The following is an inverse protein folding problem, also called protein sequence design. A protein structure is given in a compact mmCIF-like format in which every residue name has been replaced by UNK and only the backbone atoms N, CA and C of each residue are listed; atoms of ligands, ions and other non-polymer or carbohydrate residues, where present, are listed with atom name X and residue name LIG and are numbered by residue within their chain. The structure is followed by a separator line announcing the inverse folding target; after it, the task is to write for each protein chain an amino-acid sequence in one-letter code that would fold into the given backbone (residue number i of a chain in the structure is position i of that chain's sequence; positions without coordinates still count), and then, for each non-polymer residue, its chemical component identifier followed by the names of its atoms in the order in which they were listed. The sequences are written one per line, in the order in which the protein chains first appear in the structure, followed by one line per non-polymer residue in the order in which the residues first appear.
data_IF_446936163978
#
_entry.id   IF_446936163978
#
_cell.length_a   1.000
_cell.length_b   1.000
_cell.length_c   1.000
_cell.angle_alpha   90.00
_cell.angle_beta   90.00
_cell.angle_gamma   90.00
#
_symmetry.space_group_name_H-M   'P 1'
#
loop_
_entity.id
_entity.type
_entity.pdbx_description
1 polymer ?
#
# COMPACT_ATOMS: atom_id res chain seq x y z
N UNK A 1 4.44 -21.79 65.70
CA UNK A 1 3.67 -21.55 64.50
C UNK A 1 3.81 -20.13 63.70
N UNK A 2 3.76 -20.24 62.48
CA UNK A 2 4.22 -18.92 61.83
C UNK A 2 6.14 -19.02 61.45
N UNK A 3 6.30 -19.44 59.94
CA UNK A 3 7.28 -19.09 59.47
C UNK A 3 6.95 -18.08 58.27
N UNK A 4 7.94 -17.01 57.78
CA UNK A 4 7.59 -16.15 57.24
C UNK A 4 8.51 -16.28 56.20
N UNK A 5 7.36 -16.81 54.43
CA UNK A 5 8.10 -16.65 53.06
C UNK A 5 7.43 -15.46 52.33
N UNK A 6 8.69 -14.89 52.55
CA UNK A 6 8.65 -13.45 51.53
C UNK A 6 8.82 -14.11 49.97
N UNK A 7 7.77 -13.79 49.29
CA UNK A 7 7.85 -13.98 47.43
C UNK A 7 8.74 -13.26 47.02
N UNK A 8 9.57 -13.26 45.95
CA UNK A 8 10.30 -12.83 45.09
C UNK A 8 9.67 -12.54 43.79
N UNK A 9 8.74 -11.45 43.72
CA UNK A 9 7.91 -10.95 42.89
C UNK A 9 9.23 -10.41 41.60
N UNK A 10 8.77 -11.52 40.42
CA UNK A 10 9.76 -11.22 38.91
C UNK A 10 8.59 -10.22 38.44
N UNK A 11 9.03 -9.21 38.40
CA UNK A 11 8.57 -8.08 37.39
C UNK A 11 9.02 -8.50 36.04
N UNK A 12 8.21 -8.58 35.24
CA UNK A 12 8.21 -9.15 33.83
C UNK A 12 8.62 -7.72 33.24
N UNK A 13 9.37 -7.16 32.76
CA UNK A 13 9.79 -6.05 31.95
C UNK A 13 9.53 -6.02 30.57
N UNK A 14 8.32 -5.86 30.40
CA UNK A 14 7.94 -5.80 28.46
C UNK A 14 8.67 -4.98 28.24
N UNK A 15 9.82 -5.63 27.89
CA UNK A 15 10.80 -4.72 26.38
C UNK A 15 9.84 -4.32 25.22
N UNK A 16 9.67 -3.14 25.19
CA UNK A 16 8.86 -2.43 24.09
C UNK A 16 10.04 -2.91 22.99
N UNK A 17 9.13 -2.98 21.75
CA UNK A 17 9.60 -3.67 20.80
C UNK A 17 10.61 -2.05 20.11
N UNK A 18 11.94 -2.58 20.08
CA UNK A 18 12.80 -1.71 19.51
C UNK A 18 12.01 -0.87 18.10
N UNK A 19 11.68 0.54 18.28
CA UNK A 19 11.27 1.20 16.89
C UNK A 19 12.10 0.88 15.97
N UNK A 20 11.27 -0.25 15.17
CA UNK A 20 11.85 -1.14 13.38
C UNK A 20 12.53 0.67 12.88
N UNK A 21 13.79 0.48 12.27
CA UNK A 21 14.39 1.29 11.17
C UNK A 21 13.40 1.96 10.26
N UNK A 22 12.82 2.74 10.03
CA UNK A 22 11.08 3.13 9.68
C UNK A 22 12.51 3.72 8.06
N UNK A 23 11.97 3.10 7.06
CA UNK A 23 12.58 3.77 5.25
C UNK A 23 12.43 5.10 5.79
N UNK A 24 13.16 5.95 5.78
CA UNK A 24 12.86 7.36 5.95
C UNK A 24 13.26 7.99 4.53
N UNK A 25 12.22 8.17 4.08
CA UNK A 25 12.62 9.33 2.24
C UNK A 25 12.56 10.69 3.10
N UNK A 26 13.20 11.85 2.17
CA UNK A 26 12.94 13.49 2.33
C UNK A 26 13.95 13.54 1.26
N UNK A 27 13.27 14.52 1.07
CA UNK A 27 13.66 15.82 -0.12
C UNK A 27 15.10 16.37 0.49
N UNK A 28 15.88 16.18 -0.10
CA UNK A 28 17.62 16.29 -0.21
C UNK A 28 18.30 17.18 -1.20
N UNK A 29 18.71 18.28 -0.73
CA UNK A 29 19.24 19.40 -2.09
C UNK A 29 19.90 18.67 -2.83
N UNK A 30 20.96 18.08 -2.00
CA UNK A 30 22.88 17.43 -2.85
C UNK A 30 22.37 16.97 -3.62
N UNK A 31 21.49 16.03 -3.38
CA UNK A 31 21.40 14.73 -4.27
C UNK A 31 20.33 15.12 -5.57
N UNK A 32 19.71 16.76 -5.79
CA UNK A 32 19.20 16.94 -6.95
C UNK A 32 20.17 17.59 -8.44
N UNK A 33 19.27 17.96 -9.16
CA UNK A 33 19.85 19.32 -10.33
C UNK A 33 19.08 20.11 -10.63
N UNK A 34 19.24 21.73 -10.21
CA UNK A 34 18.81 22.32 -10.57
C UNK A 34 18.24 22.39 -12.32
N UNK A 35 16.79 23.28 -12.42
CA UNK A 35 16.34 23.32 -13.44
C UNK A 35 16.96 25.06 -14.14
N UNK A 36 15.01 25.39 -14.51
CA UNK A 36 15.49 26.74 -14.81
C UNK A 36 14.15 26.99 -13.82
N UNK A 37 13.92 28.67 -14.31
CA UNK A 37 13.15 29.46 -13.69
C UNK A 37 11.87 29.43 -14.95
N UNK A 38 10.55 29.31 -14.62
CA UNK A 38 9.98 29.29 -16.07
C UNK A 38 8.61 30.69 -15.45
N UNK A 39 7.75 31.05 -16.54
CA UNK A 39 6.91 31.70 -16.57
C UNK A 39 5.81 30.76 -17.06
N UNK A 40 5.03 30.51 -16.60
CA UNK A 40 3.84 30.02 -16.53
C UNK A 40 2.11 30.52 -16.38
N UNK A 41 1.17 30.24 -17.30
CA UNK A 41 0.07 30.46 -17.97
C UNK A 41 -1.12 30.20 -16.98
N UNK A 42 -2.03 29.73 -16.83
CA UNK A 42 -3.66 29.36 -16.55
C UNK A 42 -3.87 28.92 -17.93
N UNK A 43 -5.01 27.95 -18.15
CA UNK A 43 -5.45 27.97 -19.71
C UNK A 43 -6.00 28.56 -20.34
N UNK A 44 -6.61 30.02 -19.25
CA UNK A 44 -7.24 30.95 -20.54
C UNK A 44 -5.69 32.09 -20.80
N UNK A 45 -4.70 31.79 -20.67
CA UNK A 45 -3.57 32.42 -21.09
C UNK A 45 -2.91 33.47 -19.65
N UNK A 46 -4.01 33.22 -18.96
CA UNK A 46 -2.88 35.07 -17.52
C UNK A 46 -2.29 34.12 -16.93
N UNK A 47 -1.09 35.14 -16.74
CA UNK A 47 0.51 34.87 -16.03
C UNK A 47 -0.40 33.92 -14.27
N UNK A 48 -0.10 32.95 -13.84
CA UNK A 48 0.61 32.64 -12.98
C UNK A 48 1.44 33.10 -11.62
N UNK A 49 1.26 33.35 -10.87
CA UNK A 49 2.19 33.85 -9.81
C UNK A 49 2.74 32.23 -8.56
N UNK A 50 3.90 32.60 -7.98
CA UNK A 50 4.54 31.84 -7.17
C UNK A 50 3.86 32.21 -5.82
N UNK A 51 4.51 31.71 -4.95
CA UNK A 51 3.66 31.03 -3.49
C UNK A 51 4.78 33.02 -3.09
N UNK A 52 5.82 33.57 -3.42
CA UNK A 52 6.04 34.74 -3.08
C UNK A 52 5.83 35.58 -4.08
N UNK A 53 4.89 35.43 -4.58
CA UNK A 53 4.22 36.72 -5.27
C UNK A 53 5.02 36.67 -6.82
N UNK A 54 6.12 36.42 -6.93
CA UNK A 54 6.79 36.50 -8.45
C UNK A 54 6.19 35.68 -9.76
N UNK A 55 6.22 35.87 -10.56
CA UNK A 55 6.21 35.44 -12.10
C UNK A 55 7.22 34.32 -12.42
N UNK A 56 8.33 33.88 -12.33
CA UNK A 56 9.06 32.68 -12.45
C UNK A 56 8.63 31.64 -11.24
N UNK A 57 8.69 30.31 -12.18
CA UNK A 57 8.83 28.91 -11.29
C UNK A 57 9.92 28.25 -11.43
N UNK A 58 10.72 28.16 -10.50
CA UNK A 58 11.90 27.48 -10.08
C UNK A 58 11.96 25.98 -10.44
N UNK A 59 12.05 25.06 -11.21
CA UNK A 59 12.02 23.92 -11.68
C UNK A 59 13.32 23.14 -11.71
N UNK A 60 13.75 22.50 -10.64
CA UNK A 60 14.36 21.20 -10.67
C UNK A 60 13.94 19.56 -10.87
N UNK A 61 15.61 18.58 -10.98
CA UNK A 61 15.10 17.50 -10.51
C UNK A 61 15.13 17.15 -9.38
N UNK A 62 14.45 16.70 -8.19
CA UNK A 62 14.64 16.97 -6.64
C UNK A 62 15.18 15.41 -6.04
N UNK A 63 16.10 16.19 -5.53
CA UNK A 63 16.87 15.13 -4.93
C UNK A 63 15.95 14.53 -3.65
N UNK A 64 16.11 12.83 -3.39
CA UNK A 64 15.40 12.33 -2.42
C UNK A 64 16.90 11.88 -1.20
N UNK A 65 16.99 12.10 0.20
CA UNK A 65 17.35 10.89 0.24
C UNK A 65 16.53 9.51 1.00
N UNK A 66 16.93 8.49 0.73
CA UNK A 66 16.67 7.33 1.46
C UNK A 66 17.13 6.98 2.58
N UNK A 67 17.13 6.54 3.61
CA UNK A 67 17.94 6.00 4.61
C UNK A 67 16.92 4.65 5.07
N UNK A 68 17.74 3.07 4.97
CA UNK A 68 17.27 2.18 5.67
C UNK A 68 18.10 1.15 6.42
N UNK A 69 18.10 0.41 7.35
CA UNK A 69 19.29 -0.07 7.35
C UNK A 69 20.01 0.82 7.88
N UNK A 70 20.47 1.64 8.44
CA UNK A 70 21.96 2.48 8.23
C UNK A 70 22.17 2.48 6.84
N UNK A 71 21.88 2.17 6.39
CA UNK A 71 22.13 2.37 4.54
C UNK A 71 22.19 4.34 4.35
N UNK A 72 22.44 4.95 3.81
CA UNK A 72 22.09 6.10 2.92
C UNK A 72 22.29 6.22 1.42
N UNK A 73 21.08 5.86 0.66
CA UNK A 73 20.88 5.85 -0.77
C UNK A 73 20.42 7.36 -1.25
N UNK A 74 20.51 7.61 -2.92
CA UNK A 74 19.47 9.15 -3.66
C UNK A 74 18.92 8.16 -4.43
N UNK A 75 17.34 8.85 -4.38
CA UNK A 75 16.98 8.75 -5.42
C UNK A 75 16.56 10.56 -6.22
N UNK A 76 16.25 10.43 -7.26
CA UNK A 76 15.52 11.66 -7.78
C UNK A 76 13.68 11.42 -8.46
N UNK A 77 13.38 12.88 -7.90
CA UNK A 77 11.74 13.13 -8.36
C UNK A 77 11.43 14.38 -8.90
N UNK A 78 10.14 14.23 -9.69
CA UNK A 78 9.29 15.54 -10.08
C UNK A 78 8.27 15.95 -9.30
N UNK A 79 8.14 17.35 -9.43
CA UNK A 79 6.64 17.85 -8.47
C UNK A 79 5.56 17.87 -9.28
N UNK A 80 4.68 17.33 -8.53
CA UNK A 80 3.17 16.92 -9.08
C UNK A 80 2.28 17.85 -8.97
N UNK A 81 2.40 19.32 -7.60
CA UNK A 81 1.48 20.03 -7.80
C UNK A 81 2.05 21.46 -7.67
N UNK A 82 1.04 22.17 -7.91
CA UNK A 82 1.38 23.79 -7.81
C UNK A 82 0.14 24.30 -7.16
N UNK A 83 0.47 25.92 -6.55
CA UNK A 83 1.73 26.30 -5.59
C UNK A 83 2.09 25.38 -4.33
N UNK A 84 2.92 24.94 -4.37
CA UNK A 84 3.06 24.01 -2.87
C UNK A 84 4.18 24.15 -3.01
N UNK A 85 5.02 24.46 -1.73
CA UNK A 85 6.45 24.61 -1.29
C UNK A 85 7.12 23.18 -0.84
N UNK A 86 8.39 23.20 -1.51
CA UNK A 86 9.29 22.50 -0.91
C UNK A 86 9.88 22.64 -0.02
N UNK A 87 10.17 21.10 1.13
CA UNK A 87 10.16 21.51 2.32
C UNK A 87 11.21 20.35 2.91
N UNK A 88 12.74 21.07 2.99
CA UNK A 88 14.17 19.68 3.31
C UNK A 88 13.69 19.16 4.36
N UNK A 89 14.46 17.84 4.14
CA UNK A 89 14.45 17.14 5.42
C UNK A 89 12.82 16.82 6.28
N UNK A 90 11.88 17.32 5.08
CA UNK A 90 10.02 16.86 5.51
C UNK A 90 10.13 15.27 5.50
N UNK A 91 10.14 14.42 6.25
CA UNK A 91 9.45 12.99 6.23
C UNK A 91 7.90 12.81 5.12
N UNK A 92 8.61 12.02 3.78
CA UNK A 92 7.44 11.66 2.78
C UNK A 92 7.20 9.74 3.31
N UNK A 93 6.42 9.82 2.71
CA UNK A 93 5.67 8.43 2.68
C UNK A 93 5.01 7.86 0.83
N UNK A 94 5.32 7.19 0.92
CA UNK A 94 4.89 6.65 -0.57
C UNK A 94 3.28 6.48 -0.20
N UNK A 95 2.17 6.75 -1.28
CA UNK A 95 1.18 6.56 -1.54
C UNK A 95 0.47 6.09 -2.55
N UNK A 96 -0.24 5.24 -3.55
CA UNK A 96 -1.03 5.12 -4.28
C UNK A 96 -1.47 6.63 -5.00
N UNK A 97 -1.43 6.02 -6.61
CA UNK A 97 -1.66 7.83 -7.21
C UNK A 97 -3.56 8.28 -6.76
N UNK A 98 -4.24 7.61 -6.32
CA UNK A 98 -5.55 7.68 -6.12
C UNK A 98 -5.19 8.75 -5.02
N UNK A 99 -4.67 8.12 -4.00
CA UNK A 99 -4.43 9.07 -2.18
C UNK A 99 -3.48 10.29 -2.80
N UNK A 100 -3.20 10.62 -3.85
CA UNK A 100 -2.74 12.21 -3.96
C UNK A 100 -3.29 13.14 -2.77
N UNK A 101 -2.83 13.97 -1.52
CA UNK A 101 -3.29 14.73 -0.80
C UNK A 101 -4.19 15.99 -1.49
N UNK A 102 -3.35 16.81 -2.49
CA UNK A 102 -4.09 17.82 -3.13
C UNK A 102 -4.98 17.70 -3.71
N UNK A 103 -6.34 18.20 -3.38
CA UNK A 103 -7.69 18.18 -4.47
C UNK A 103 -7.73 19.08 -5.27
N UNK A 104 -6.93 20.07 -5.40
CA UNK A 104 -6.94 21.05 -6.75
C UNK A 104 -6.22 21.02 -7.64
N UNK A 105 -5.28 19.47 -7.87
CA UNK A 105 -4.71 18.68 -8.56
C UNK A 105 -5.42 17.97 -10.01
N UNK A 106 -5.01 18.23 -11.01
CA UNK A 106 -5.51 16.89 -11.62
C UNK A 106 -4.65 15.61 -11.79
N UNK A 107 -3.88 15.71 -10.91
CA UNK A 107 -3.10 14.76 -10.85
C UNK A 107 -3.31 13.43 -10.94
N UNK A 108 -4.47 12.82 -9.99
CA UNK A 108 -5.59 11.49 -10.35
C UNK A 108 -5.82 11.27 -11.16
N UNK A 109 -6.33 12.48 -12.15
CA UNK A 109 -6.89 11.69 -13.41
C UNK A 109 -6.02 11.99 -14.50
N UNK A 110 -4.89 12.46 -14.33
CA UNK A 110 -4.01 12.40 -15.71
C UNK A 110 -2.45 11.81 -15.46
N UNK A 111 -2.25 10.95 -13.95
CA UNK A 111 -0.97 10.43 -13.45
C UNK A 111 -0.64 9.53 -14.54
N UNK A 112 -1.11 8.85 -15.67
CA UNK A 112 -0.81 8.44 -16.82
C UNK A 112 0.03 9.06 -17.78
N UNK A 113 -0.33 10.17 -17.70
CA UNK A 113 0.29 10.95 -18.48
C UNK A 113 1.50 12.00 -18.33
N UNK A 114 1.48 11.90 -16.72
CA UNK A 114 2.81 11.88 -15.95
C UNK A 114 3.72 10.81 -16.35
N UNK A 115 3.21 9.70 -15.99
CA UNK A 115 3.91 8.18 -15.74
C UNK A 115 4.69 8.51 -17.48
N UNK A 116 4.34 8.34 -18.74
CA UNK A 116 4.68 8.51 -19.85
C UNK A 116 6.16 9.20 -20.20
N UNK A 117 5.80 10.64 -19.55
CA UNK A 117 6.70 11.58 -19.59
C UNK A 117 7.86 11.08 -19.04
N UNK A 118 8.13 10.70 -17.48
CA UNK A 118 8.86 10.07 -16.85
C UNK A 118 9.75 8.73 -17.47
N UNK A 119 8.91 8.23 -17.92
CA UNK A 119 9.52 7.39 -18.76
C UNK A 119 10.34 8.18 -20.89
N UNK A 120 9.60 9.06 -20.88
CA UNK A 120 10.01 9.36 -22.18
C UNK A 120 11.24 10.80 -22.05
N UNK A 121 11.47 11.20 -20.39
CA UNK A 121 11.90 12.72 -20.43
C UNK A 121 13.38 12.45 -19.82
N UNK A 122 14.43 13.36 -19.06
CA UNK A 122 15.64 13.08 -18.34
C UNK A 122 14.35 12.69 -16.86
N UNK A 123 15.75 12.25 -15.87
CA UNK A 123 16.63 11.08 -16.68
C UNK A 123 16.60 10.30 -16.81
N UNK A 124 15.41 9.75 -17.40
CA UNK A 124 15.56 8.44 -18.39
C UNK A 124 15.96 8.12 -19.54
N UNK A 125 15.83 9.55 -20.42
CA UNK A 125 16.25 9.86 -21.22
C UNK A 125 17.51 11.05 -20.67
N UNK A 126 19.38 10.57 -21.14
CA UNK A 126 19.86 11.63 -21.34
C UNK A 126 19.88 13.09 -21.81
N UNK A 127 20.69 13.37 -21.98
CA UNK A 127 20.56 14.94 -23.14
C UNK A 127 21.13 14.37 -24.23
N UNK A 128 21.77 13.41 -24.52
CA UNK A 128 22.70 12.71 -25.47
C UNK A 128 21.66 11.86 -26.53
N UNK A 129 20.83 11.38 -25.89
CA UNK A 129 19.38 10.54 -26.04
C UNK A 129 18.08 11.76 -26.90
N UNK A 130 18.18 12.41 -25.78
CA UNK A 130 16.85 13.75 -26.33
C UNK A 130 17.39 14.22 -27.31
N UNK A 131 18.73 15.06 -27.70
CA UNK A 131 18.81 15.29 -28.76
C UNK A 131 19.02 15.03 -30.24
N UNK A 132 18.92 13.79 -30.29
CA UNK A 132 18.71 12.56 -31.16
C UNK A 132 17.30 12.52 -31.32
N UNK A 133 16.22 12.01 -30.24
CA UNK A 133 14.93 11.70 -30.07
C UNK A 133 14.21 12.87 -30.56
N UNK A 134 14.37 14.22 -30.19
CA UNK A 134 13.48 15.30 -30.33
C UNK A 134 14.36 16.29 -31.15
N UNK A 135 15.22 16.09 -31.94
CA UNK A 135 15.89 16.46 -32.89
C UNK A 135 16.51 18.16 -32.39
N UNK A 136 17.12 18.16 -31.20
CA UNK A 136 17.24 19.72 -30.19
C UNK A 136 18.52 19.24 -29.65
N UNK A 137 19.29 19.99 -31.30
CA UNK A 137 21.12 19.37 -30.81
C UNK A 137 22.27 20.19 -30.26
N UNK A 138 21.31 21.19 -29.52
CA UNK A 138 22.03 22.46 -28.74
C UNK A 138 21.37 21.84 -27.03
N UNK A 139 20.25 20.97 -26.88
CA UNK A 139 19.59 21.56 -25.58
C UNK A 139 20.38 20.63 -24.69
N UNK A 140 20.38 22.07 -23.35
CA UNK A 140 21.07 21.82 -22.27
C UNK A 140 20.29 20.80 -21.16
N UNK A 141 20.95 20.14 -20.10
CA UNK A 141 20.24 19.13 -18.84
C UNK A 141 18.99 20.42 -17.96
N UNK A 142 19.64 21.94 -17.89
CA UNK A 142 18.57 22.56 -17.17
C UNK A 142 17.25 22.97 -18.26
N UNK A 143 17.54 23.19 -19.51
CA UNK A 143 15.93 23.32 -20.52
C UNK A 143 15.21 22.09 -20.75
N UNK A 144 16.42 20.83 -20.73
CA UNK A 144 15.17 19.64 -20.54
C UNK A 144 14.65 19.58 -19.29
N UNK A 145 15.10 19.58 -18.03
CA UNK A 145 14.75 19.23 -16.70
C UNK A 145 13.75 20.56 -17.09
N UNK A 146 13.60 21.27 -17.10
CA UNK A 146 13.00 22.60 -17.03
C UNK A 146 11.46 22.45 -17.48
N UNK A 147 12.06 22.11 -19.16
CA UNK A 147 10.81 21.32 -19.90
C UNK A 147 9.57 20.22 -19.46
N UNK A 148 10.23 19.34 -19.11
CA UNK A 148 10.22 18.46 -18.27
C UNK A 148 9.09 18.33 -16.86
N UNK A 149 9.55 19.29 -16.47
CA UNK A 149 9.08 19.71 -15.07
C UNK A 149 7.52 20.29 -15.53
N UNK A 150 7.75 21.53 -16.36
CA UNK A 150 6.41 22.04 -16.94
C UNK A 150 5.67 21.22 -17.88
N UNK A 151 6.20 20.15 -18.91
CA UNK A 151 5.08 19.32 -19.14
C UNK A 151 4.08 18.08 -18.15
N UNK A 152 4.96 18.05 -17.34
CA UNK A 152 4.47 17.67 -15.46
C UNK A 152 3.24 18.36 -15.00
N UNK A 153 3.41 19.70 -14.80
CA UNK A 153 2.76 20.94 -14.24
C UNK A 153 1.63 20.56 -15.24
N UNK A 154 1.95 20.60 -16.53
CA UNK A 154 0.54 20.87 -17.88
C UNK A 154 -0.65 19.83 -17.10
N UNK A 155 -0.09 18.76 -16.81
CA UNK A 155 -0.93 17.47 -16.39
C UNK A 155 -1.42 17.38 -15.30
N UNK A 156 -0.76 17.96 -14.35
CA UNK A 156 -0.86 17.89 -12.78
C UNK A 156 -1.75 19.10 -12.25
N UNK A 157 -1.72 20.61 -13.17
CA UNK A 157 -1.86 21.51 -12.25
C UNK A 157 -2.86 22.20 -13.48
N UNK A 158 -3.17 21.99 -14.67
CA UNK A 158 -3.80 22.71 -15.99
C UNK A 158 -2.92 23.72 -16.83
N UNK A 159 -1.86 23.83 -15.95
CA UNK A 159 -0.60 24.75 -15.98
C UNK A 159 -0.11 24.84 -17.66
N UNK A 160 0.11 26.58 -18.32
CA UNK A 160 0.65 26.07 -19.52
C UNK A 160 1.97 27.07 -19.65
N UNK A 161 2.91 26.18 -20.32
CA UNK A 161 4.20 27.32 -20.50
C UNK A 161 4.50 28.65 -21.38
N UNK A 162 4.36 29.76 -20.63
CA UNK A 162 4.26 30.80 -21.80
C UNK A 162 5.24 31.05 -22.93
N UNK A 163 4.74 30.36 -24.37
CA UNK A 163 5.63 30.11 -25.32
C UNK A 163 6.19 31.28 -25.67
N UNK A 164 5.45 32.14 -25.39
CA UNK A 164 6.73 33.72 -25.87
C UNK A 164 7.64 34.38 -24.84
N UNK A 165 7.68 33.90 -24.05
CA UNK A 165 8.73 34.13 -22.95
C UNK A 165 8.69 33.02 -21.70
N UNK A 166 9.57 31.81 -22.05
CA UNK A 166 9.18 30.51 -21.39
C UNK A 166 10.26 30.30 -20.18
N UNK A 167 11.03 31.10 -19.76
CA UNK A 167 12.06 31.28 -19.33
C UNK A 167 12.50 32.42 -18.40
N UNK A 168 13.68 32.16 -17.28
CA UNK A 168 14.25 33.62 -17.20
C UNK A 168 15.48 34.10 -17.80
N UNK A 169 16.07 33.45 -18.77
CA UNK A 169 16.71 33.08 -19.20
C UNK A 169 16.88 33.19 -21.08
N UNK A 170 18.11 33.53 -21.42
CA UNK A 170 17.84 34.10 -22.96
C UNK A 170 17.55 33.49 -24.08
N UNK A 171 17.10 33.62 -24.80
CA UNK A 171 15.34 32.88 -25.96
C UNK A 171 15.93 31.80 -26.27
N UNK A 172 17.39 31.64 -26.95
CA UNK A 172 17.43 30.05 -27.16
C UNK A 172 17.57 28.85 -26.41
N UNK A 173 17.59 29.50 -24.95
CA UNK A 173 17.12 28.40 -23.75
C UNK A 173 15.34 28.26 -23.82
N UNK A 174 14.92 29.13 -23.90
CA UNK A 174 13.47 29.11 -24.44
C UNK A 174 12.74 28.23 -25.56
N UNK A 175 13.65 28.67 -26.98
CA UNK A 175 13.01 27.71 -27.52
C UNK A 175 13.48 26.25 -28.04
N UNK A 176 14.61 25.66 -26.73
CA UNK A 176 14.82 24.76 -26.05
C UNK A 176 14.26 23.80 -24.97
N UNK A 177 13.31 24.41 -24.55
CA UNK A 177 12.02 24.45 -23.25
C UNK A 177 11.03 24.34 -23.75
N UNK A 178 10.57 25.35 -24.90
CA UNK A 178 9.33 24.80 -25.46
C UNK A 178 9.24 23.97 -26.06
N UNK A 179 10.36 23.15 -27.13
CA UNK A 179 10.33 22.33 -27.84
C UNK A 179 9.96 21.12 -27.47
N UNK A 180 10.46 20.72 -26.00
CA UNK A 180 10.83 20.01 -24.87
C UNK A 180 9.23 19.54 -24.26
N UNK A 181 8.53 20.53 -24.08
CA UNK A 181 7.54 20.69 -23.71
C UNK A 181 6.52 20.75 -24.42
N UNK A 182 6.34 20.91 -25.66
CA UNK A 182 5.40 20.30 -26.96
C UNK A 182 5.74 19.05 -27.61
N UNK A 183 6.99 18.65 -26.93
CA UNK A 183 7.51 17.16 -27.53
C UNK A 183 7.05 16.21 -26.17
N UNK A 184 6.55 16.13 -25.07
CA UNK A 184 5.63 15.26 -23.65
C UNK A 184 4.62 15.95 -23.53
N UNK A 185 4.01 16.92 -24.54
CA UNK A 185 2.57 17.32 -24.36
C UNK A 185 1.49 17.36 -25.64
N UNK A 186 2.51 16.99 -26.42
CA UNK A 186 1.68 16.63 -27.66
C UNK A 186 0.52 15.47 -27.54
N UNK A 187 -1.29 15.08 -27.60
CA UNK A 187 -1.82 14.46 -27.50
C UNK A 187 -1.12 13.26 -28.27
N UNK A 188 -0.94 13.44 -29.66
CA UNK A 188 -0.42 12.20 -30.58
C UNK A 188 1.04 11.52 -30.01
N UNK A 189 1.69 11.90 -29.63
CA UNK A 189 3.01 11.49 -29.19
C UNK A 189 2.64 10.62 -27.16
N UNK A 190 2.33 11.71 -26.34
CA UNK A 190 1.75 11.30 -24.90
C UNK A 190 0.44 10.51 -25.35
N UNK A 191 0.52 9.39 -25.54
CA UNK A 191 -0.84 8.34 -24.99
C UNK A 191 -1.23 7.79 -23.89
N UNK A 192 0.00 8.34 -22.61
CA UNK A 192 -0.08 7.97 -21.45
C UNK A 192 -0.02 6.46 -21.58
N UNK A 193 0.65 6.11 -19.69
CA UNK A 193 0.95 4.51 -18.88
C UNK A 193 -0.22 4.46 -18.58
N UNK A 194 -1.50 3.78 -18.45
CA UNK A 194 -2.07 3.45 -17.66
C UNK A 194 -1.87 2.44 -16.40
N UNK A 195 -0.79 2.19 -16.30
CA UNK A 195 -0.69 0.60 -15.45
C UNK A 195 0.04 1.88 -14.36
N UNK A 196 -0.43 1.70 -13.39
CA UNK A 196 0.31 2.15 -11.77
C UNK A 196 1.94 1.47 -11.82
N UNK A 197 2.97 1.81 -11.18
CA UNK A 197 4.20 1.26 -11.08
C UNK A 197 4.07 0.51 -9.82
N UNK A 198 4.01 -0.79 -9.84
CA UNK A 198 4.45 -1.68 -8.62
C UNK A 198 5.18 -0.94 -7.56
N UNK A 199 4.47 -1.60 -6.02
CA UNK A 199 4.92 -1.11 -4.83
C UNK A 199 6.34 -1.96 -4.87
N UNK A 200 7.37 -1.88 -4.20
CA UNK A 200 8.82 -1.47 -3.87
C UNK A 200 8.85 -3.06 -3.54
N UNK A 201 7.58 -2.82 -1.78
CA UNK A 201 7.54 -3.61 -1.17
C UNK A 201 6.43 -3.64 -0.82
N UNK A 202 5.00 -4.40 -0.58
CA UNK A 202 4.20 -4.56 0.34
C UNK A 202 3.40 -6.29 0.60
N UNK A 203 2.87 -5.80 1.77
CA UNK A 203 2.30 -7.09 2.22
C UNK A 203 0.80 -7.19 2.92
N UNK A 204 0.04 -7.68 2.54
CA UNK A 204 -1.44 -7.59 2.80
C UNK A 204 -2.03 -8.81 2.73
N UNK A 205 -3.28 -8.76 3.88
CA UNK A 205 -3.38 -8.32 5.09
C UNK A 205 -2.16 -7.86 5.93
N UNK A 206 -1.83 -7.23 6.77
CA UNK A 206 -0.76 -7.17 7.53
C UNK A 206 -0.80 -8.15 8.88
N UNK A 207 -2.21 -8.68 9.63
CA UNK A 207 -2.43 -9.52 10.28
C UNK A 207 -3.54 -10.80 9.88
N UNK A 208 -3.36 -11.67 10.13
CA UNK A 208 -4.76 -12.97 9.97
C UNK A 208 -4.53 -13.97 11.78
N UNK A 209 -5.60 -14.32 11.37
CA UNK A 209 -6.01 -15.25 12.82
C UNK A 209 -6.43 -16.72 11.97
N UNK A 210 -6.03 -17.55 12.62
CA UNK A 210 -6.70 -19.29 11.84
C UNK A 210 -6.60 -20.05 13.38
N UNK A 211 -6.46 -20.92 13.21
CA UNK A 211 -6.71 -22.65 13.76
C UNK A 211 -5.04 -23.34 14.07
N UNK A 212 -4.70 -24.06 14.73
CA UNK A 212 -3.74 -24.83 14.84
C UNK A 212 -4.48 -26.23 13.45
N UNK A 213 -3.52 -27.03 12.98
CA UNK A 213 -3.42 -27.73 11.92
C UNK A 213 -3.92 -26.70 10.40
N UNK A 214 -4.17 -25.95 10.20
CA UNK A 214 -4.88 -24.78 8.98
C UNK A 214 -3.41 -24.75 8.64
N UNK A 215 -3.87 -23.69 7.42
CA UNK A 215 -2.83 -22.73 6.54
C UNK A 215 -3.67 -21.42 6.67
N UNK A 216 -2.79 -20.51 7.32
CA UNK A 216 -3.29 -19.05 7.51
C UNK A 216 -2.38 -18.23 6.50
N UNK A 217 -3.21 -17.88 5.57
CA UNK A 217 -3.02 -17.04 4.81
C UNK A 217 -4.41 -16.99 3.56
N UNK A 218 -4.30 -16.42 1.87
CA UNK A 218 -2.74 -15.89 1.72
C UNK A 218 -2.21 -14.51 2.80
N UNK A 219 -1.16 -14.31 2.74
CA UNK A 219 -0.54 -12.97 3.02
C UNK A 219 0.37 -12.77 1.43
N UNK A 220 -0.65 -11.57 0.98
CA UNK A 220 0.27 -11.44 -0.48
C UNK A 220 1.14 -10.33 -0.29
N UNK A 221 2.09 -10.68 -1.10
CA UNK A 221 3.43 -10.25 -1.36
C UNK A 221 3.40 -8.77 -2.67
N UNK A 222 3.31 -8.15 -2.91
CA UNK A 222 3.51 -7.62 -3.68
C UNK A 222 4.82 -6.53 -3.90
N UNK A 223 6.01 -6.67 -4.97
CA UNK A 223 7.12 -6.22 -5.00
C UNK A 223 7.62 -6.16 -6.57
N UNK A 224 8.65 -5.78 -6.06
CA UNK A 224 9.31 -5.24 -8.01
C UNK A 224 10.69 -5.95 -8.00
N UNK A 225 10.88 -6.64 -7.03
CA UNK A 225 11.90 -7.97 -6.55
C UNK A 225 11.65 -8.98 -7.43
N UNK A 226 12.97 -9.69 -8.13
CA UNK A 226 12.63 -11.08 -8.23
C UNK A 226 12.52 -11.98 -7.37
N UNK A 227 12.92 -11.66 -6.30
CA UNK A 227 12.47 -12.58 -5.44
C UNK A 227 12.77 -11.82 -3.86
N UNK A 228 12.26 -12.73 -2.61
CA UNK A 228 12.25 -12.39 -1.56
C UNK A 228 13.49 -12.92 -0.66
N UNK A 229 13.56 -12.28 0.80
CA UNK A 229 14.39 -13.26 1.82
C UNK A 229 12.65 -13.08 2.63
N UNK A 230 12.20 -14.47 3.28
CA UNK A 230 12.01 -14.21 4.77
C UNK A 230 12.61 -14.43 6.16
N UNK A 231 12.92 -13.41 6.92
CA UNK A 231 13.09 -13.13 8.18
C UNK A 231 12.06 -13.72 9.38
N UNK A 232 11.95 -14.88 10.06
CA UNK A 232 11.55 -14.93 11.44
C UNK A 232 11.88 -16.19 12.53
N UNK A 233 11.34 -15.72 13.69
CA UNK A 233 12.17 -16.70 14.59
C UNK A 233 11.16 -17.70 15.05
N UNK A 234 11.10 -19.05 14.08
CA UNK A 234 10.10 -19.95 13.85
C UNK A 234 10.00 -20.71 14.99
N UNK A 235 8.65 -21.06 15.62
CA UNK A 235 8.52 -22.37 16.75
C UNK A 235 8.25 -23.06 16.35
N UNK A 236 8.77 -24.21 17.28
CA UNK A 236 8.48 -26.12 16.81
C UNK A 236 6.98 -26.09 16.55
N UNK A 237 7.03 -26.92 15.18
CA UNK A 237 5.52 -26.72 14.79
C UNK A 237 5.00 -26.20 14.15
N UNK A 238 5.58 -24.93 13.59
CA UNK A 238 5.73 -23.85 12.82
C UNK A 238 6.02 -23.87 10.84
N UNK A 239 5.54 -23.68 9.87
CA UNK A 239 6.50 -24.36 8.54
C UNK A 239 5.69 -23.09 8.19
N UNK A 240 6.88 -22.35 7.03
CA UNK A 240 6.09 -21.09 5.92
C UNK A 240 5.83 -21.52 4.71
N UNK A 241 4.79 -22.09 4.11
CA UNK A 241 4.85 -22.35 2.47
C UNK A 241 4.09 -21.51 1.67
N UNK A 242 4.02 -22.27 0.37
CA UNK A 242 3.59 -20.94 -1.05
C UNK A 242 2.18 -21.51 -1.16
N UNK A 243 1.21 -21.14 -1.99
CA UNK A 243 -0.37 -21.73 -2.23
C UNK A 243 -0.21 -23.06 -2.75
N UNK A 244 1.15 -23.92 -3.20
CA UNK A 244 0.62 -25.54 -3.58
C UNK A 244 1.62 -26.17 -2.20
N UNK A 245 1.63 -25.68 -1.30
CA UNK A 245 2.04 -25.81 0.02
C UNK A 245 3.31 -26.48 -0.27
N UNK A 246 4.31 -26.28 -0.79
CA UNK A 246 5.86 -26.45 -0.84
C UNK A 246 6.51 -25.10 0.32
N UNK A 247 7.14 -25.94 0.94
CA UNK A 247 8.35 -24.80 2.04
C UNK A 247 8.70 -23.79 1.44
N UNK A 248 9.12 -22.72 1.92
CA UNK A 248 9.54 -21.67 1.96
C UNK A 248 10.87 -21.54 2.61
N UNK A 249 11.91 -21.44 2.26
CA UNK A 249 13.23 -21.06 3.40
C UNK A 249 13.07 -19.51 3.92
N UNK A 250 13.42 -19.56 5.36
CA UNK A 250 13.06 -18.97 6.25
C UNK A 250 14.34 -19.01 6.53
N UNK A 251 15.16 -17.23 7.04
CA UNK A 251 16.50 -17.18 7.76
C UNK A 251 15.99 -16.69 8.95
N UNK A 252 16.91 -16.80 9.92
CA UNK A 252 16.79 -16.62 11.50
C UNK A 252 17.04 -15.12 11.40
N UNK A 253 16.58 -14.67 12.40
CA UNK A 253 16.74 -12.91 12.87
C UNK A 253 17.50 -12.70 12.82
N UNK A 254 18.08 -11.40 12.44
CA UNK A 254 19.50 -10.72 11.64
C UNK A 254 20.61 -11.88 10.57
N UNK A 255 19.96 -12.51 10.21
CA UNK A 255 21.17 -13.34 9.51
C UNK A 255 20.34 -13.58 7.94
N UNK A 256 20.73 -12.24 7.48
CA UNK A 256 20.51 -11.50 6.27
C UNK A 256 21.42 -11.95 5.22
N UNK A 257 22.48 -12.57 5.62
CA UNK A 257 23.72 -12.83 4.93
C UNK A 257 23.33 -14.43 4.04
N UNK A 258 22.47 -15.24 4.69
CA UNK A 258 22.16 -16.39 4.20
C UNK A 258 21.53 -16.56 3.18
N UNK A 259 21.79 -17.26 1.87
CA UNK A 259 21.06 -16.81 0.50
C UNK A 259 19.97 -17.23 0.26
N UNK A 260 19.15 -17.48 0.89
CA UNK A 260 17.85 -17.91 1.22
C UNK A 260 16.73 -17.12 0.39
N UNK A 261 17.08 -17.32 -0.98
CA UNK A 261 15.92 -16.35 -1.98
C UNK A 261 15.16 -16.89 -2.29
N UNK A 262 13.78 -16.84 -2.11
CA UNK A 262 12.48 -17.51 -2.54
C UNK A 262 11.51 -16.86 -3.40
N UNK A 263 11.59 -17.05 -4.57
CA UNK A 263 10.25 -16.04 -5.45
C UNK A 263 8.72 -16.75 -4.83
N UNK A 264 7.87 -15.65 -4.25
CA UNK A 264 6.73 -16.07 -3.60
C UNK A 264 6.03 -14.97 -4.08
N UNK A 265 4.35 -14.77 -4.30
CA UNK A 265 3.70 -13.93 -4.39
C UNK A 265 2.31 -14.33 -3.36
N UNK A 266 2.32 -15.15 -2.50
CA UNK A 266 1.60 -15.32 -1.43
C UNK A 266 2.26 -16.50 -0.56
N UNK A 267 2.30 -15.90 0.62
CA UNK A 267 3.12 -16.43 2.13
C UNK A 267 1.60 -17.29 2.64
N UNK A 268 1.95 -18.32 3.20
CA UNK A 268 0.95 -19.12 4.12
C UNK A 268 2.29 -19.39 5.04
N UNK A 269 1.14 -19.37 6.18
CA UNK A 269 1.94 -20.09 7.78
C UNK A 269 1.20 -21.42 8.06
N UNK A 270 1.41 -22.64 8.18
CA UNK A 270 1.27 -23.97 8.75
C UNK A 270 1.40 -23.54 9.93
N UNK A 271 0.62 -24.38 10.65
CA UNK A 271 0.76 -24.78 12.17
C UNK A 271 0.31 -25.49 12.46
N UNK A 272 1.14 -26.94 13.42
CA UNK A 272 0.57 -28.55 13.35
C UNK A 272 -0.40 -27.97 14.59
N UNK A 273 -1.41 -29.05 14.66
CA UNK A 273 -2.67 -29.36 15.38
C UNK A 273 -2.51 -29.72 16.75
N UNK A 274 -0.97 -29.93 16.96
CA UNK A 274 -0.47 -30.11 18.75
C UNK A 274 0.05 -28.51 19.44
N UNK A 275 0.42 -27.62 18.02
CA UNK A 275 0.84 -26.49 18.79
C UNK A 275 -0.26 -25.65 19.47
N UNK A 276 0.27 -25.29 20.99
CA UNK A 276 -0.30 -24.32 21.61
C UNK A 276 -1.19 -22.74 21.08
N UNK A 277 -2.10 -22.09 21.03
CA UNK A 277 -2.47 -20.88 20.95
C UNK A 277 -1.10 -19.61 20.96
N UNK A 278 -1.22 -19.24 19.76
CA UNK A 278 0.28 -18.60 19.65
C UNK A 278 0.25 -17.60 18.68
N UNK A 279 1.00 -17.11 18.17
CA UNK A 279 1.89 -15.75 17.22
C UNK A 279 3.08 -16.01 16.79
N UNK A 280 3.25 -15.78 15.48
CA UNK A 280 4.35 -15.57 14.90
C UNK A 280 3.84 -14.28 13.88
N UNK A 281 5.36 -13.09 14.49
CA UNK A 281 5.79 -12.42 13.18
C UNK A 281 6.56 -12.66 12.15
N UNK A 282 6.82 -11.81 11.42
CA UNK A 282 7.82 -12.49 10.68
C UNK A 282 7.50 -11.13 9.71
N UNK A 283 9.32 -11.18 9.19
CA UNK A 283 9.90 -9.46 7.96
C UNK A 283 10.00 -9.97 6.64
N UNK A 284 9.56 -10.08 5.84
CA UNK A 284 9.93 -10.58 4.39
C UNK A 284 10.87 -8.33 4.16
N UNK A 285 11.84 -9.12 3.48
CA UNK A 285 12.82 -7.97 2.65
C UNK A 285 13.11 -8.17 1.28
N UNK A 286 13.54 -7.40 0.80
CA UNK A 286 13.89 -7.49 -0.73
C UNK A 286 14.54 -6.35 -0.83
N UNK A 287 15.75 -6.83 -2.37
CA UNK A 287 16.54 -5.15 -2.78
C UNK A 287 15.29 -5.35 -4.05
N UNK A 288 14.73 -3.91 -4.37
CA UNK A 288 14.11 -4.09 -5.11
C UNK A 288 13.57 -2.87 -6.32
N UNK A 289 13.18 -2.47 -7.26
CA UNK A 289 13.53 -1.35 -7.91
C UNK A 289 12.51 -0.12 -7.70
N UNK A 290 12.63 1.02 -6.74
CA UNK A 290 11.53 2.00 -6.61
C UNK A 290 11.83 2.59 -8.08
N UNK A 291 10.62 2.05 -9.01
CA UNK A 291 10.10 2.44 -10.10
C UNK A 291 9.92 3.87 -10.30
N UNK A 292 10.31 4.77 -11.09
CA UNK A 292 9.77 6.00 -11.69
C UNK A 292 8.09 5.56 -11.35
N UNK A 293 6.99 7.30 -11.45
CA UNK A 293 6.16 7.37 -11.26
C UNK A 293 5.42 7.21 -9.98
N UNK A 294 6.33 6.38 -9.05
CA UNK A 294 5.73 5.94 -7.77
C UNK A 294 5.45 7.29 -6.91
N UNK A 295 4.34 7.68 -6.50
CA UNK A 295 3.93 9.03 -5.40
C UNK A 295 4.55 9.15 -4.02
N UNK A 296 5.66 9.66 -3.63
CA UNK A 296 5.44 10.31 -2.07
C UNK A 296 4.50 11.97 -1.92
N UNK A 297 4.48 11.67 -0.57
CA UNK A 297 3.88 12.90 0.15
C UNK A 297 4.32 13.00 1.31
N UNK A 298 3.71 14.12 2.11
CA UNK A 298 4.31 14.42 3.48
C UNK A 298 3.08 13.72 4.61
N UNK A 299 4.58 12.95 5.26
CA UNK A 299 3.83 11.33 6.26
C UNK A 299 3.23 12.74 7.22
N UNK A 300 3.02 13.26 7.63
CA UNK A 300 2.26 14.23 8.44
C UNK A 300 1.79 15.11 7.60
N UNK A 301 0.05 15.13 8.06
CA UNK A 301 -0.78 15.89 7.38
C UNK A 301 -0.80 17.69 7.86
N UNK A 302 0.24 17.35 8.90
CA UNK A 302 0.39 18.89 9.39
C UNK A 302 1.70 19.76 8.81
N UNK A 303 2.69 18.56 8.56
CA UNK A 303 3.98 19.10 7.96
C UNK A 303 3.63 19.33 6.08
N UNK A 304 3.00 19.91 5.66
CA UNK A 304 3.09 19.78 4.36
C UNK A 304 4.24 20.17 3.41
N UNK A 305 3.81 19.59 2.34
CA UNK A 305 5.80 19.63 1.67
C UNK A 305 5.22 19.18 0.15
N UNK A 306 5.54 19.68 -1.03
CA UNK A 306 5.25 18.69 -2.57
C UNK A 306 5.10 17.66 -2.39
N UNK A 307 3.93 17.21 -2.88
CA UNK A 307 4.17 15.64 -3.37
C UNK A 307 4.90 15.42 -4.45
N UNK A 308 5.43 14.52 -4.62
CA UNK A 308 7.00 14.01 -5.40
C UNK A 308 6.50 12.44 -6.46
N UNK A 309 7.04 12.12 -7.60
CA UNK A 309 7.07 11.49 -8.29
C UNK A 309 8.65 10.57 -8.72
N UNK A 310 8.73 9.78 -8.31
CA UNK A 310 10.41 9.12 -9.04
C UNK A 310 10.11 9.59 -10.40
N UNK A 311 11.39 9.67 -10.88
CA UNK A 311 11.93 10.15 -11.77
C UNK A 311 12.88 9.25 -12.66
N UNK A 312 13.34 8.23 -12.09
CA UNK A 312 13.83 7.19 -12.85
C UNK A 312 13.99 6.19 -11.57
N UNK A 313 13.95 4.71 -12.66
CA UNK A 313 14.16 3.59 -11.30
C UNK A 313 15.41 3.34 -10.76
N UNK A 314 15.57 3.24 -9.38
CA UNK A 314 17.04 3.30 -8.87
C UNK A 314 16.45 1.83 -7.63
N UNK A 315 17.72 1.04 -7.33
CA UNK A 315 18.00 0.01 -6.81
C UNK A 315 17.57 0.08 -5.48
N UNK A 316 16.67 0.03 -4.59
CA UNK A 316 16.26 0.25 -3.19
C UNK A 316 16.47 -0.88 -2.32
N UNK A 317 16.75 -1.28 -0.91
CA UNK A 317 16.46 -2.16 -0.58
C UNK A 317 14.97 -1.61 0.42
N UNK A 318 14.53 -2.94 0.88
CA UNK A 318 13.13 -2.69 1.78
C UNK A 318 12.88 -3.83 2.64
N UNK A 319 11.64 -3.30 3.48
CA UNK A 319 11.47 -4.91 4.47
C UNK A 319 10.12 -4.30 4.55
N UNK A 320 9.25 -5.30 5.23
CA UNK A 320 7.48 -5.52 5.11
C UNK A 320 7.64 -6.38 6.36
N UNK A 321 6.39 -6.02 7.56
CA UNK A 321 6.42 -6.70 8.55
C UNK A 321 5.05 -7.53 8.28
N UNK A 322 4.72 -8.87 8.99
CA UNK A 322 3.40 -9.36 8.58
C UNK A 322 3.01 -10.17 9.60
N UNK A 323 1.56 -10.63 10.20
CA UNK A 323 1.83 -11.61 11.64
C UNK A 323 0.92 -12.28 11.39
N UNK A 324 1.27 -13.75 12.05
CA UNK A 324 -0.23 -14.86 12.01
C UNK A 324 -0.42 -14.98 13.53
N UNK A 325 -1.67 -15.34 13.46
CA UNK A 325 -2.30 -15.63 15.16
C UNK A 325 -2.96 -17.09 14.91
N UNK A 326 -2.47 -18.02 15.55
CA UNK A 326 -2.98 -18.87 15.68
C UNK A 326 -3.87 -19.11 17.17
N UNK A 327 -5.21 -20.00 17.02
CA UNK A 327 -5.82 -20.64 17.94
C UNK A 327 -6.17 -22.22 18.25
N UNK A 328 -6.46 -22.81 19.23
CA UNK A 328 -6.03 -24.43 19.63
C UNK A 328 -6.86 -24.92 18.67
N UNK A 329 -7.25 -25.75 17.99
CA UNK A 329 -7.98 -26.31 16.84
C UNK A 329 -9.46 -27.42 17.16
N UNK A 330 -10.08 -26.33 17.44
CA UNK A 330 -11.60 -26.90 18.13
C UNK A 330 -12.41 -28.06 17.23
N UNK A 331 -11.78 -29.04 16.63
CA UNK A 331 -12.67 -30.57 16.03
C UNK A 331 -12.68 -30.77 16.98
N UNK A 332 -14.37 -31.34 17.02
CA UNK A 332 -14.81 -31.95 17.63
C UNK A 332 -14.44 -33.55 18.00
N UNK A 333 -13.48 -34.11 18.47
CA UNK A 333 -12.61 -35.52 18.26
C UNK A 333 -14.29 -36.27 19.01
N UNK A 334 -15.07 -36.97 18.04
CA UNK A 334 -15.83 -37.65 18.08
C UNK A 334 -15.48 -39.15 18.36
N UNK A 335 -14.65 -39.40 19.69
CA UNK A 335 -14.58 -40.55 20.64
C UNK A 335 -15.46 -41.65 20.83
N UNK A 336 -15.49 -42.44 19.31
CA UNK A 336 -17.04 -43.37 19.20
C UNK A 336 -16.51 -44.23 20.70
N UNK A 337 -16.86 -44.34 21.54
CA UNK A 337 -16.96 -45.51 22.79
C UNK A 337 -18.07 -45.75 22.07
N UNK A 338 -17.85 -47.29 22.01
CA UNK A 338 -18.83 -48.25 21.72
C UNK A 338 -19.77 -49.21 22.48
N UNK A 339 -20.37 -48.44 23.15
CA UNK A 339 -20.66 -49.33 24.73
C UNK A 339 -21.95 -49.91 24.15
N UNK A 340 -21.62 -51.00 23.60
CA UNK A 340 -22.75 -52.24 23.98
C UNK A 340 -23.36 -52.36 24.42
N UNK A 341 -24.75 -51.97 24.70
CA UNK A 341 -25.58 -52.44 25.90
C UNK A 341 -27.23 -53.74 25.22
N UNK A 342 -27.29 -54.16 25.33
CA UNK A 342 -28.17 -55.36 25.55
C UNK A 342 -29.80 -55.34 25.59
N UNK A 343 -30.73 -55.63 25.66
CA UNK A 343 -32.30 -55.72 25.77
C UNK A 343 -32.93 -54.37 26.11
N UNK A 344 -33.95 -54.61 25.89
CA UNK A 344 -35.28 -55.61 25.91
C UNK A 344 -36.26 -55.23 25.26
N UNK A 345 -36.98 -56.10 24.43
CA UNK A 345 -38.35 -55.99 24.04
C UNK A 345 -39.49 -56.30 24.59
N UNK A 346 -40.46 -55.02 24.21
CA UNK A 346 -41.71 -54.79 24.58
C UNK A 346 -42.53 -54.20 23.72
N UNK A 347 -43.99 -55.34 23.24
CA UNK A 347 -44.87 -55.01 22.41
C UNK A 347 -45.80 -54.08 22.91
N UNK A 348 -46.67 -53.25 22.01
CA UNK A 348 -48.01 -52.68 22.00
C UNK A 348 -48.32 -52.58 21.21
N UNK A 349 -49.85 -53.01 20.46
CA UNK A 349 -50.04 -53.02 19.02
C UNK A 349 -51.55 -52.13 19.51
N UNK A 350 -51.65 -51.15 18.61
CA UNK A 350 -53.56 -50.74 17.97
C UNK A 350 -53.30 -50.59 16.66
N UNK A 351 -54.50 -50.45 16.35
CA UNK A 351 -55.16 -50.49 15.17
C UNK A 351 -56.02 -49.69 14.43
N UNK A 352 -56.14 -49.27 13.17
CA UNK A 352 -56.79 -48.59 12.66
C UNK A 352 -58.56 -48.58 12.51
N UNK A 353 -59.09 -47.67 12.11
CA UNK A 353 -59.77 -47.54 10.45
C UNK A 353 -59.71 -46.46 9.70
N UNK A 354 -59.24 -46.65 8.49
CA UNK A 354 -60.36 -46.60 7.34
C UNK A 354 -61.40 -45.71 7.50
N UNK A 355 -61.85 -44.46 6.19
CA UNK A 355 -62.03 -44.71 4.78
C UNK A 355 -61.23 -43.23 3.96
N UNK A 356 -61.89 -42.88 2.94
CA UNK A 356 -62.05 -43.46 1.83
C UNK A 356 -61.17 -42.37 0.67
N UNK A 357 -61.40 -42.86 -0.99
CA UNK A 357 -60.87 -42.34 -1.66
C UNK A 357 -61.45 -41.47 -2.79
N UNK A 358 -60.87 -40.71 -3.64
CA UNK A 358 -60.76 -40.45 -4.72
C UNK A 358 -60.06 -40.27 -6.02
N UNK A 359 -60.08 -40.09 -7.59
CA UNK A 359 -59.08 -40.51 -8.23
C UNK A 359 -59.34 -39.78 -9.30
N UNK A 360 -58.33 -38.82 -10.10
CA UNK A 360 -57.71 -39.33 -11.15
C UNK A 360 -56.75 -37.75 -11.19
N UNK A 361 -55.09 -37.55 -11.44
CA UNK A 361 -54.70 -38.26 -12.54
C UNK A 361 -55.05 -37.43 -13.66
N UNK A 362 -53.71 -36.67 -14.54
CA UNK A 362 -52.20 -36.93 -14.34
C UNK A 362 -51.76 -36.55 -16.13
N UNK A 363 -50.09 -36.04 -16.20
CA UNK A 363 -49.09 -36.34 -15.83
C UNK A 363 -48.32 -34.65 -16.22
N UNK A 364 -47.17 -34.78 -14.86
CA UNK A 364 -45.65 -34.10 -16.08
C UNK A 364 -44.67 -33.63 -15.37
N UNK A 365 -43.89 -34.38 -14.70
CA UNK A 365 -42.58 -33.53 -13.93
C UNK A 365 -42.66 -33.00 -12.64
N UNK A 366 -41.92 -32.59 -11.80
CA UNK A 366 -40.77 -33.48 -11.83
C UNK A 366 -39.31 -32.22 -11.45
N UNK A 367 -38.96 -31.90 -10.19
CA UNK A 367 -39.05 -32.44 -8.97
C UNK A 367 -38.39 -31.81 -8.31
N UNK A 368 -39.37 -31.60 -6.96
CA UNK A 368 -38.34 -31.17 -5.77
C UNK A 368 -37.88 -31.58 -4.20
N UNK A 369 -36.61 -31.24 -3.83
CA UNK A 369 -36.41 -32.09 -2.61
C UNK A 369 -37.04 -31.15 -1.48
N UNK A 370 -37.26 -31.42 -0.20
CA UNK A 370 -37.47 -30.95 1.11
C UNK A 370 -36.54 -30.40 1.42
N UNK A 371 -37.09 -28.75 1.91
CA UNK A 371 -36.02 -27.95 3.06
C UNK A 371 -36.88 -26.87 3.62
N UNK A 372 -36.78 -27.33 5.04
CA UNK A 372 -37.37 -26.64 5.89
C UNK A 372 -36.72 -25.18 6.31
N UNK A 373 -37.87 -24.52 6.69
CA UNK A 373 -37.83 -22.74 6.84
C UNK A 373 -36.66 -22.50 7.70
N UNK A 374 -35.66 -22.01 8.36
CA UNK A 374 -35.26 -21.77 9.36
C UNK A 374 -35.30 -20.50 8.97
N UNK A 375 -36.00 -19.48 10.29
CA UNK A 375 -36.05 -18.21 10.19
C UNK A 375 -35.20 -17.42 11.57
N UNK A 376 -34.59 -16.43 10.79
CA UNK A 376 -33.42 -15.40 12.34
C UNK A 376 -33.87 -14.18 11.63
N UNK A 377 -34.16 -12.93 12.47
CA UNK A 377 -34.92 -11.64 11.93
C UNK A 377 -33.45 -10.88 12.29
N UNK A 378 -33.59 -10.23 11.23
CA UNK A 378 -31.92 -8.84 11.10
C UNK A 378 -32.42 -7.74 11.99
N UNK A 379 -33.76 -7.47 12.30
CA UNK A 379 -34.58 -6.58 13.10
C UNK A 379 -33.60 -6.18 14.48
N UNK A 380 -32.99 -7.42 15.04
CA UNK A 380 -32.48 -7.18 16.30
C UNK A 380 -31.05 -6.11 16.32
N UNK A 381 -30.21 -6.66 15.79
CA UNK A 381 -28.65 -5.83 15.48
C UNK A 381 -29.08 -4.65 15.46
N UNK A 382 -29.93 -4.15 14.38
CA UNK A 382 -29.99 -2.61 13.82
C UNK A 382 -30.30 -1.38 15.13
N UNK A 383 -31.31 -2.23 16.09
CA UNK A 383 -31.73 -1.48 17.36
C UNK A 383 -30.98 -1.15 18.38
N UNK A 384 -29.42 -2.63 18.67
CA UNK A 384 -28.21 -2.14 19.26
C UNK A 384 -27.32 -1.23 18.57
N UNK A 385 -27.02 -1.14 17.73
CA UNK A 385 -26.35 -0.20 17.13
C UNK A 385 -26.70 1.26 17.01
N UNK A 386 -28.28 1.52 16.84
CA UNK A 386 -28.41 3.03 17.22
C UNK A 386 -28.19 2.68 18.35
N UNK A 387 -28.44 2.50 19.70
CA UNK A 387 -28.59 2.95 21.09
C UNK A 387 -27.24 3.43 21.44
N UNK A 388 -26.03 2.28 21.04
CA UNK A 388 -24.67 2.88 21.26
C UNK A 388 -24.18 3.96 20.64
N UNK A 389 -24.85 4.39 19.58
CA UNK A 389 -24.87 5.69 18.58
C UNK A 389 -25.12 7.06 19.63
N UNK A 390 -26.16 6.90 20.31
CA UNK A 390 -26.63 8.08 21.22
C UNK A 390 -25.75 8.01 22.48
N UNK A 391 -25.41 6.92 23.21
CA UNK A 391 -24.50 7.22 24.57
C UNK A 391 -23.13 7.20 23.84
N UNK A 392 -22.67 7.70 22.71
CA UNK A 392 -21.26 8.36 22.48
C UNK A 392 -21.24 9.80 22.17
N UNK A 393 -22.61 10.03 22.15
CA UNK A 393 -23.05 11.19 21.31
C UNK A 393 -23.33 11.86 22.60
N UNK A 394 -23.89 11.69 23.69
CA UNK A 394 -24.21 12.09 24.58
C UNK A 394 -22.62 12.40 25.89
N UNK A 395 -21.70 10.76 25.82
CA UNK A 395 -20.57 11.21 26.68
C UNK A 395 -19.55 12.44 26.22
N UNK A 396 -19.83 12.75 24.83
CA UNK A 396 -18.84 14.00 24.17
C UNK A 396 -19.52 15.26 24.79
N UNK A 397 -20.37 15.76 24.72
CA UNK A 397 -21.74 17.01 25.04
C UNK A 397 -21.14 16.92 26.88
N UNK A 398 -20.82 15.81 27.58
CA UNK A 398 -20.56 16.03 28.97
C UNK A 398 -19.26 16.37 28.98
N UNK A 399 -18.28 15.43 28.84
CA UNK A 399 -16.67 16.01 28.50
C UNK A 399 -16.33 17.09 28.04
N UNK A 400 -17.06 17.70 27.13
CA UNK A 400 -16.85 19.57 26.26
C UNK A 400 -17.70 20.35 27.39
N UNK A 401 -18.40 19.76 28.22
CA UNK A 401 -18.74 20.80 29.05
C UNK A 401 -18.06 20.62 30.56
N UNK A 402 -17.53 19.91 30.71
CA UNK A 402 -16.53 19.59 31.44
C UNK A 402 -15.24 20.09 31.56
N UNK A 403 -14.80 20.96 29.93
CA UNK A 403 -13.38 21.66 29.86
C UNK A 403 -13.85 22.78 29.70
N UNK A 404 -15.34 23.52 30.15
CA UNK A 404 -15.96 25.08 29.75
C UNK A 404 -16.60 25.74 31.37
N UNK A 405 -15.57 24.93 32.39
CA UNK A 405 -16.03 25.30 33.88
C UNK A 405 -15.02 25.29 34.72
#
# INVERSE_FOLDING_TARGET
MGAAVLGASLVLLSALPAAADAVQVTPYPDAGTQGIGLHLTDKDGKPLKNLDGGDAFNTSLIGLKIIENGKEQTATAYCVELPTRLMDNTPLKEVPWDQHPNQNTKFKENAKYVNWILHNSFPVLDVEQARKAFNLPTVEKSAFIAGTQAAIWHYTDEARLDEGDASIEPPGIDEDVVAVYKRLTDPAINVGIDQEPNPTLTIDPKELEGEAGKLIGPFTVATTADKVIIEAKVPAGVTFTDKDGKELEVVKEGDLKATAETKVGQIFVKVAEDVEPGSIEFTVHVTAQLQHGRLFVASDRNHKTQSLVIAKPVQVDAKEKAKAKWVENTTPTSSSSATTTTTTTTETTTTAPTTTTTVAAAPGGGGDDDLASTGASIFVPLLVGLGLLGAGAAAMIIVRRKKTA
#
